data_IF_108628774771
#
_entry.id   IF_108628774771
#
_cell.length_a   1.000
_cell.length_b   1.000
_cell.length_c   1.000
_cell.angle_alpha   90.00
_cell.angle_beta   90.00
_cell.angle_gamma   90.00
#
_symmetry.space_group_name_H-M   'P 1'
#
loop_
_entity.id
_entity.type
_entity.pdbx_description
1 polymer ?
#
# COMPACT_ATOMS: atom_id res chain seq x y z
N UNK A 1 -40.93 -53.21 27.54
CA UNK A 1 -40.51 -52.40 26.00
C UNK A 1 -40.71 -51.51 26.28
N UNK A 2 -39.65 -49.95 26.47
CA UNK A 2 -39.42 -48.94 26.44
C UNK A 2 -38.55 -48.84 25.30
N UNK A 3 -38.56 -48.16 24.33
CA UNK A 3 -37.21 -47.84 23.47
C UNK A 3 -37.10 -46.75 23.74
N UNK A 4 -35.71 -46.37 24.05
CA UNK A 4 -35.16 -44.59 24.45
C UNK A 4 -34.04 -44.46 23.11
N UNK A 5 -35.22 -43.11 22.89
CA UNK A 5 -34.33 -42.57 21.07
C UNK A 5 -33.13 -41.82 22.12
N UNK A 6 -31.64 -41.94 21.23
CA UNK A 6 -30.55 -41.10 21.86
C UNK A 6 -30.32 -40.45 20.31
N UNK A 7 -30.68 -39.29 20.83
CA UNK A 7 -30.77 -38.13 19.12
C UNK A 7 -28.75 -38.08 19.52
N UNK A 8 -28.37 -38.19 18.77
CA UNK A 8 -26.82 -38.12 18.42
C UNK A 8 -26.20 -36.70 17.82
N UNK A 9 -26.14 -35.25 18.74
CA UNK A 9 -25.63 -34.33 18.21
C UNK A 9 -24.18 -34.57 17.49
N UNK A 10 -24.21 -34.71 16.15
CA UNK A 10 -23.46 -34.42 15.40
C UNK A 10 -22.48 -33.33 15.15
N UNK A 11 -21.35 -33.05 16.25
CA UNK A 11 -20.67 -31.63 16.31
C UNK A 11 -19.94 -31.71 15.07
N UNK A 12 -20.35 -30.58 14.31
CA UNK A 12 -19.57 -30.24 13.26
C UNK A 12 -18.38 -29.78 13.79
N UNK A 13 -16.96 -29.80 13.70
CA UNK A 13 -15.89 -29.07 13.91
C UNK A 13 -16.18 -28.40 12.78
N UNK A 14 -16.06 -27.44 12.34
CA UNK A 14 -15.89 -27.00 11.83
C UNK A 14 -14.23 -25.96 12.23
N UNK A 15 -12.69 -27.21 11.82
CA UNK A 15 -11.80 -26.74 11.78
C UNK A 15 -11.54 -26.00 10.84
N UNK A 16 -11.50 -24.55 10.84
CA UNK A 16 -11.04 -23.23 9.95
C UNK A 16 -9.62 -23.68 9.28
N UNK A 17 -9.96 -24.41 8.50
CA UNK A 17 -8.49 -24.71 7.11
C UNK A 17 -8.23 -23.67 7.37
N UNK A 18 -6.72 -23.20 7.84
CA UNK A 18 -6.46 -21.71 7.55
C UNK A 18 -5.69 -22.55 5.98
N UNK A 19 -6.49 -21.16 5.13
CA UNK A 19 -6.33 -21.66 3.86
C UNK A 19 -4.22 -21.34 3.72
N UNK A 20 -3.86 -22.18 2.95
CA UNK A 20 -2.33 -22.29 2.75
C UNK A 20 -2.17 -20.78 2.09
N UNK A 21 -1.02 -20.42 2.53
CA UNK A 21 -0.38 -19.08 1.21
C UNK A 21 -0.89 -19.63 -0.16
N UNK A 22 -0.96 -18.66 -0.71
CA UNK A 22 -1.43 -18.46 -1.82
C UNK A 22 -0.31 -18.80 -2.92
N UNK A 23 0.11 -19.36 -3.70
CA UNK A 23 1.78 -19.20 -4.72
C UNK A 23 1.36 -17.93 -5.49
N UNK A 24 2.04 -16.80 -6.15
CA UNK A 24 1.89 -16.12 -7.12
C UNK A 24 1.35 -16.55 -8.07
N UNK A 25 1.29 -17.80 -8.53
CA UNK A 25 0.79 -18.16 -9.67
C UNK A 25 -0.99 -18.62 -9.59
N UNK A 26 -1.32 -19.02 -8.39
CA UNK A 26 -2.51 -18.71 -7.90
C UNK A 26 -3.06 -17.39 -7.46
N UNK A 27 -2.71 -16.23 -7.06
CA UNK A 27 -3.01 -14.92 -6.89
C UNK A 27 -3.00 -14.38 -9.02
N UNK A 28 -2.01 -15.08 -9.55
CA UNK A 28 -2.15 -14.03 -10.91
C UNK A 28 -3.81 -15.27 -11.57
N UNK A 29 -3.60 -16.24 -11.54
CA UNK A 29 -5.27 -16.47 -11.60
C UNK A 29 -6.45 -15.86 -11.02
N UNK A 30 -6.00 -15.59 -9.96
CA UNK A 30 -7.61 -15.17 -9.00
C UNK A 30 -7.70 -13.87 -9.87
N UNK A 31 -6.26 -12.59 -10.48
CA UNK A 31 -6.66 -11.73 -10.93
C UNK A 31 -7.79 -11.91 -12.36
N UNK A 32 -7.40 -12.65 -12.97
CA UNK A 32 -8.44 -12.92 -13.76
C UNK A 32 -7.59 -12.80 -15.42
N UNK A 33 -8.02 -11.56 -16.44
CA UNK A 33 -7.61 -11.40 -17.39
C UNK A 33 -7.30 -9.73 -17.55
N UNK A 34 -5.91 -9.79 -17.03
CA UNK A 34 -5.62 -8.82 -16.92
C UNK A 34 -4.43 -8.31 -17.63
N UNK A 35 -4.57 -8.80 -18.35
CA UNK A 35 -2.56 -9.40 -19.55
C UNK A 35 -1.53 -9.78 -18.38
N UNK A 36 -0.43 -9.53 -18.90
CA UNK A 36 0.68 -9.91 -18.44
C UNK A 36 1.32 -9.39 -17.04
N UNK A 37 1.55 -10.65 -16.07
CA UNK A 37 1.57 -10.07 -14.78
C UNK A 37 2.84 -10.59 -14.25
N UNK A 38 3.53 -9.99 -13.75
CA UNK A 38 4.49 -10.33 -12.59
C UNK A 38 4.66 -9.83 -11.50
N UNK A 39 4.35 -10.67 -10.20
CA UNK A 39 4.43 -10.25 -8.90
C UNK A 39 5.58 -10.31 -8.28
N UNK A 40 5.86 -8.94 -7.48
CA UNK A 40 7.21 -9.16 -7.01
C UNK A 40 6.88 -9.85 -5.47
N UNK A 41 7.57 -9.50 -4.17
CA UNK A 41 7.25 -9.75 -3.02
C UNK A 41 6.20 -9.97 -2.65
N UNK A 42 5.57 -11.22 -2.14
CA UNK A 42 4.30 -11.36 -1.79
C UNK A 42 4.05 -10.79 -0.09
N UNK A 43 3.36 -9.94 0.37
CA UNK A 43 3.15 -9.54 2.27
C UNK A 43 2.16 -9.94 2.76
N UNK A 44 1.78 -10.80 3.75
CA UNK A 44 0.69 -11.67 4.17
C UNK A 44 0.53 -10.03 5.24
N UNK A 45 -0.63 -10.11 4.87
CA UNK A 45 -1.82 -8.99 5.96
C UNK A 45 -3.02 -9.20 6.70
N UNK A 46 -3.10 -8.49 7.30
CA UNK A 46 -4.49 -8.41 8.02
C UNK A 46 -5.55 -7.17 7.57
N UNK A 47 -6.61 -7.62 6.94
CA UNK A 47 -7.63 -6.60 6.21
C UNK A 47 -8.22 -5.98 7.82
N UNK A 48 -8.95 -4.68 7.86
CA UNK A 48 -9.88 -4.21 9.07
C UNK A 48 -10.77 -5.57 9.36
N UNK A 49 -10.88 -5.94 10.70
CA UNK A 49 -11.50 -7.05 11.01
C UNK A 49 -11.12 -8.62 11.24
N UNK A 50 -9.33 -8.72 10.76
CA UNK A 50 -8.86 -9.62 10.76
C UNK A 50 -8.78 -10.85 9.58
N UNK A 51 -9.60 -10.55 8.72
CA UNK A 51 -9.28 -11.18 7.54
C UNK A 51 -8.04 -11.42 6.77
N UNK A 52 -7.55 -12.90 6.78
CA UNK A 52 -6.30 -12.77 6.30
C UNK A 52 -6.12 -12.45 4.80
N UNK A 53 -5.08 -11.06 4.20
CA UNK A 53 -4.96 -11.56 2.79
C UNK A 53 -3.13 -11.29 2.38
N UNK A 54 -2.94 -11.07 1.40
CA UNK A 54 -2.06 -10.82 0.57
C UNK A 54 -1.73 -9.85 -0.81
N UNK A 55 -0.65 -8.80 0.40
CA UNK A 55 -0.43 -7.37 -0.67
C UNK A 55 0.93 -8.23 -1.57
N UNK A 56 0.95 -7.92 -2.89
CA UNK A 56 2.00 -8.13 -4.05
C UNK A 56 2.20 -6.98 -4.56
N UNK A 57 3.61 -6.29 -5.05
CA UNK A 57 4.14 -5.35 -5.57
C UNK A 57 3.76 -6.20 -7.04
N UNK A 58 3.24 -5.62 -8.09
CA UNK A 58 3.36 -5.88 -9.62
C UNK A 58 4.01 -5.01 -10.88
N UNK A 59 4.39 -5.54 -11.43
CA UNK A 59 4.66 -5.50 -12.91
C UNK A 59 3.81 -5.27 -14.19
N UNK A 60 3.22 -4.83 -14.64
CA UNK A 60 2.25 -4.90 -16.26
C UNK A 60 3.03 -4.52 -17.35
N UNK A 61 3.95 -5.87 -17.82
CA UNK A 61 5.01 -5.46 -18.78
C UNK A 61 4.23 -4.79 -20.15
N UNK A 62 2.44 -4.97 -20.48
CA UNK A 62 1.76 -4.62 -21.92
C UNK A 62 1.19 -3.29 -21.45
N UNK A 63 1.16 -2.44 -20.16
CA UNK A 63 0.71 -1.00 -19.89
C UNK A 63 1.56 0.08 -20.06
N UNK A 64 0.92 1.00 -20.32
CA UNK A 64 1.81 2.01 -20.81
C UNK A 64 3.03 2.86 -19.81
N UNK A 65 4.09 3.75 -19.74
CA UNK A 65 4.81 3.92 -18.86
C UNK A 65 4.82 3.59 -17.20
N UNK A 66 3.45 4.84 -16.91
CA UNK A 66 3.15 5.19 -16.18
C UNK A 66 2.41 4.39 -15.14
N UNK A 67 1.61 3.16 -15.48
CA UNK A 67 1.06 2.44 -15.22
C UNK A 67 1.69 0.56 -15.11
N UNK A 68 3.30 0.81 -15.72
CA UNK A 68 3.90 -0.62 -15.82
C UNK A 68 4.30 -1.01 -14.28
N UNK A 69 4.20 -0.44 -13.16
CA UNK A 69 4.22 -1.20 -11.45
C UNK A 69 3.19 -1.00 -11.09
N UNK A 70 2.99 -1.26 -10.25
CA UNK A 70 1.17 -0.97 -8.95
C UNK A 70 1.15 -2.42 -8.15
N UNK A 71 -0.01 -2.66 -7.45
CA UNK A 71 0.38 -3.23 -6.35
C UNK A 71 -1.56 -4.27 -6.82
N UNK A 72 -1.33 -5.36 -6.33
CA UNK A 72 -2.35 -7.16 -6.06
C UNK A 72 -2.22 -6.64 -4.85
N UNK A 73 -3.74 -6.93 -4.78
CA UNK A 73 -4.33 -7.46 -3.10
C UNK A 73 -5.46 -8.47 -2.96
N UNK A 74 -5.05 -10.06 -3.00
CA UNK A 74 -4.84 -10.94 -3.17
C UNK A 74 -5.81 -11.52 -1.65
N UNK A 75 -7.33 -12.14 -1.96
CA UNK A 75 -8.11 -12.28 -0.39
C UNK A 75 -8.40 -14.06 -0.61
N UNK A 76 -7.75 -14.68 -0.29
CA UNK A 76 -7.61 -16.62 -0.34
C UNK A 76 -9.16 -17.10 0.07
N UNK A 77 -9.73 -16.47 1.18
CA UNK A 77 -10.98 -16.85 1.58
C UNK A 77 -12.37 -16.76 0.46
N UNK A 78 -11.56 -15.82 -0.23
CA UNK A 78 -12.32 -15.28 -1.61
C UNK A 78 -12.34 -16.26 -2.88
N UNK A 79 -10.85 -16.73 -3.05
CA UNK A 79 -10.83 -17.26 -3.81
C UNK A 79 -10.67 -16.04 -5.06
N UNK A 80 -10.12 -14.64 -4.10
CA UNK A 80 -10.01 -13.35 -5.25
C UNK A 80 -9.14 -12.81 -5.75
N UNK A 81 -8.66 -12.02 -6.61
CA UNK A 81 -7.31 -10.88 -6.27
C UNK A 81 -7.81 -9.61 -7.39
N UNK A 82 -7.47 -8.12 -6.94
CA UNK A 82 -7.68 -7.40 -7.97
C UNK A 82 -5.98 -6.56 -8.06
N UNK A 83 -6.26 -5.81 -8.50
CA UNK A 83 -5.37 -4.86 -9.17
C UNK A 83 -5.88 -3.25 -8.21
N UNK A 84 -5.03 -2.54 -7.49
CA UNK A 84 -5.24 -1.44 -6.78
C UNK A 84 -5.33 -0.34 -7.21
N UNK A 85 -6.19 0.08 -7.61
CA UNK A 85 -7.16 1.56 -8.48
C UNK A 85 -6.45 2.83 -7.63
N UNK A 86 -5.50 3.38 -8.06
CA UNK A 86 -4.86 4.96 -7.63
C UNK A 86 -3.59 4.90 -6.72
N UNK A 87 -3.11 3.51 -6.96
CA UNK A 87 -1.61 3.14 -6.41
C UNK A 87 -0.82 2.19 -7.60
N UNK A 88 -0.26 3.14 -8.54
CA UNK A 88 0.62 2.50 -9.64
C UNK A 88 1.33 3.54 -10.35
N UNK A 89 2.52 2.94 -10.78
CA UNK A 89 3.65 4.18 -11.44
C UNK A 89 4.59 3.52 -11.86
N UNK A 90 5.96 3.90 -12.12
CA UNK A 90 6.91 3.71 -12.81
C UNK A 90 7.64 2.77 -11.41
N UNK A 91 7.37 2.64 -9.79
CA UNK A 91 7.81 2.01 -8.72
C UNK A 91 6.39 1.58 -7.89
N UNK A 92 7.00 0.70 -7.38
CA UNK A 92 6.07 0.09 -6.48
C UNK A 92 6.26 -1.32 -5.28
N UNK A 93 6.98 -0.16 -4.34
CA UNK A 93 7.27 -0.62 -3.31
C UNK A 93 6.45 -1.16 -1.63
N UNK A 94 6.45 -1.94 -1.46
CA UNK A 94 5.74 -1.99 -0.21
C UNK A 94 6.29 -2.10 1.31
N UNK A 95 5.97 -1.23 1.72
CA UNK A 95 6.79 -1.44 3.51
C UNK A 95 6.02 -1.41 4.51
N UNK A 96 6.31 -2.35 5.45
CA UNK A 96 4.83 -2.90 6.31
C UNK A 96 5.44 -1.60 7.50
N UNK A 97 4.26 -1.33 8.17
CA UNK A 97 4.00 -0.14 9.27
C UNK A 97 3.75 -0.53 10.70
N UNK A 98 2.79 -1.50 10.27
CA UNK A 98 2.59 -1.95 12.10
C UNK A 98 1.57 -3.58 11.55
N UNK A 99 1.63 -3.98 12.46
CA UNK A 99 1.46 -5.71 12.32
C UNK A 99 0.17 -6.08 13.42
N UNK A 100 -0.39 -5.13 13.49
CA UNK A 100 -1.81 -5.30 14.45
C UNK A 100 -2.64 -6.22 13.70
N UNK A 101 -3.00 -7.57 13.87
CA UNK A 101 -3.89 -8.50 12.78
C UNK A 101 -5.51 -8.24 13.92
N UNK A 102 -5.53 -7.64 14.92
CA UNK A 102 -6.86 -7.25 15.17
C UNK A 102 -7.66 -6.27 14.51
N UNK A 103 -6.99 -5.21 14.34
CA UNK A 103 -7.32 -3.53 13.85
C UNK A 103 -7.22 -3.47 12.26
N UNK A 104 -6.05 -4.36 11.65
CA UNK A 104 -5.61 -4.62 10.53
C UNK A 104 -4.35 -3.59 10.29
N UNK A 105 -3.32 -4.38 9.61
CA UNK A 105 -1.75 -3.76 9.12
C UNK A 105 -2.13 -2.39 8.23
N UNK A 106 -1.17 -1.70 9.19
CA UNK A 106 -0.96 -0.12 7.88
C UNK A 106 0.51 -0.46 7.21
N UNK A 107 0.44 -0.01 5.82
CA UNK A 107 1.67 -0.35 4.37
C UNK A 107 1.55 0.84 3.95
N UNK A 108 2.98 1.12 3.67
CA UNK A 108 3.44 2.64 2.42
C UNK A 108 2.99 1.96 1.24
N UNK A 109 2.30 2.45 0.26
CA UNK A 109 2.37 2.35 -1.03
C UNK A 109 2.79 3.39 -1.80
N UNK A 110 3.81 3.23 -2.66
CA UNK A 110 4.67 4.63 -3.73
C UNK A 110 3.83 4.29 -4.68
N UNK A 111 3.80 5.53 -5.11
CA UNK A 111 3.21 5.92 -6.83
C UNK A 111 4.02 6.66 -7.45
N UNK A 112 4.73 6.77 -8.65
CA UNK A 112 5.28 7.33 -9.37
C UNK A 112 5.05 7.68 -10.54
N UNK A 113 5.00 8.74 -11.33
CA UNK A 113 5.17 8.93 -12.43
C UNK A 113 6.12 10.18 -13.47
N UNK A 114 6.56 10.22 -14.24
CA UNK A 114 7.13 11.20 -15.25
C UNK A 114 6.35 11.60 -16.50
N UNK A 115 6.22 12.92 -17.03
CA UNK A 115 6.53 13.78 -17.89
C UNK A 115 6.95 14.97 -17.95
N UNK A 116 7.06 15.29 -19.53
CA UNK A 116 7.55 16.91 -19.64
C UNK A 116 8.88 16.97 -18.59
N UNK A 117 9.70 16.23 -18.65
CA UNK A 117 10.85 17.26 -17.60
C UNK A 117 10.43 17.00 -16.25
N UNK A 118 8.69 17.12 -15.90
CA UNK A 118 8.97 16.55 -14.30
C UNK A 118 8.43 15.26 -14.04
N UNK A 119 9.07 14.89 -12.32
CA UNK A 119 9.05 13.44 -11.95
C UNK A 119 8.02 14.06 -10.89
N UNK A 120 7.29 12.94 -10.63
CA UNK A 120 6.24 13.26 -9.26
C UNK A 120 6.30 11.86 -8.76
N UNK A 121 6.24 11.92 -7.36
CA UNK A 121 5.89 10.58 -6.77
C UNK A 121 5.10 10.98 -5.17
N UNK A 122 4.01 9.79 -4.72
CA UNK A 122 3.06 9.82 -4.04
C UNK A 122 3.55 8.50 -3.24
N UNK A 123 3.37 8.79 -1.70
CA UNK A 123 3.97 8.12 -0.80
C UNK A 123 2.33 7.68 0.31
N UNK A 124 1.52 6.59 0.44
CA UNK A 124 0.53 6.97 0.96
C UNK A 124 0.68 5.77 2.36
N UNK A 125 0.33 6.14 3.29
CA UNK A 125 -0.02 5.41 4.01
C UNK A 125 -1.63 4.82 4.51
N UNK A 126 -1.69 3.47 4.19
CA UNK A 126 -2.94 2.77 3.76
C UNK A 126 -3.20 1.38 4.93
N UNK A 127 -4.75 1.88 4.81
CA UNK A 127 -5.10 0.26 5.95
C UNK A 127 -5.93 0.06 5.30
N UNK A 128 -6.47 -1.35 4.84
CA UNK A 128 -7.36 -2.27 4.01
C UNK A 128 -8.70 -2.29 4.82
N UNK A 129 -9.53 -2.26 4.27
CA UNK A 129 -11.49 -2.15 4.33
C UNK A 129 -11.15 -3.26 3.46
N UNK A 130 -11.70 -4.27 3.85
CA UNK A 130 -12.22 -5.21 2.45
C UNK A 130 -11.02 -4.55 1.11
N UNK A 131 -11.63 -4.33 -0.18
CA UNK A 131 -11.04 -4.26 -0.77
C UNK A 131 -10.53 -2.91 -1.34
N UNK A 132 -11.03 -1.95 -0.03
CA UNK A 132 -10.70 -0.34 -0.39
C UNK A 132 -9.85 -0.15 0.60
N UNK A 133 -8.80 0.40 -0.06
CA UNK A 133 -7.67 1.39 0.80
C UNK A 133 -8.21 2.08 1.51
N UNK A 134 -7.42 2.66 2.52
CA UNK A 134 -8.09 3.71 3.65
C UNK A 134 -6.63 4.14 3.54
N UNK A 135 -6.20 5.58 3.20
CA UNK A 135 -5.19 6.31 3.40
C UNK A 135 -5.47 7.28 4.74
N UNK A 136 -4.62 7.01 5.47
CA UNK A 136 -4.49 7.47 6.40
C UNK A 136 -3.66 8.81 6.72
N UNK A 137 -2.31 8.30 5.62
CA UNK A 137 -2.05 9.61 5.38
C UNK A 137 -0.87 9.18 4.14
N UNK A 138 -0.73 10.93 3.52
CA UNK A 138 -0.16 11.02 1.78
C UNK A 138 0.85 12.01 2.50
N UNK A 139 1.87 11.67 1.76
CA UNK A 139 2.74 12.44 1.31
C UNK A 139 3.53 12.36 -0.37
N UNK A 140 4.10 13.71 -0.45
CA UNK A 140 4.37 14.10 -2.25
C UNK A 140 5.47 14.48 -2.32
N UNK A 141 6.15 14.28 -3.46
CA UNK A 141 7.68 14.32 -3.65
C UNK A 141 7.28 14.51 -5.63
N UNK A 142 8.32 15.56 -5.32
CA UNK A 142 8.74 15.75 -7.48
C UNK A 142 9.53 17.33 -7.62
N UNK A 143 10.10 16.80 -8.85
CA UNK A 143 10.26 17.97 -9.01
C UNK A 143 10.74 18.57 -10.29
N UNK A 144 11.28 19.06 -11.57
CA UNK A 144 11.26 19.56 -12.37
C UNK A 144 12.30 19.75 -13.28
N UNK A 145 13.37 18.64 -12.65
CA UNK A 145 14.72 19.45 -13.10
C UNK A 145 14.86 18.62 -14.51
N UNK A 146 13.99 18.29 -15.68
CA UNK A 146 13.85 18.07 -16.80
C UNK A 146 13.35 19.15 -17.67
N UNK A 147 12.80 20.07 -16.79
CA UNK A 147 12.09 21.31 -17.46
C UNK A 147 12.16 22.50 -16.82
N UNK A 148 13.91 22.75 -16.17
CA UNK A 148 13.89 23.95 -15.78
C UNK A 148 15.14 24.19 -15.86
N UNK A 149 16.28 25.73 -15.56
CA UNK A 149 16.95 26.38 -16.21
C UNK A 149 17.45 26.85 -17.60
N UNK A 150 16.44 26.56 -18.28
CA UNK A 150 16.26 27.18 -19.17
C UNK A 150 14.97 28.46 -19.52
N UNK A 151 15.44 29.09 -20.17
CA UNK A 151 14.66 30.61 -20.58
C UNK A 151 14.31 31.36 -18.39
N UNK A 152 15.28 30.42 -17.55
CA UNK A 152 14.98 31.76 -15.96
C UNK A 152 14.06 31.16 -16.03
N UNK A 153 13.63 29.76 -16.32
CA UNK A 153 12.78 28.56 -15.06
C UNK A 153 13.43 28.60 -14.01
N UNK A 154 12.97 28.64 -13.44
CA UNK A 154 13.53 27.96 -11.53
C UNK A 154 13.46 26.29 -12.26
N UNK A 155 14.63 25.86 -11.33
CA UNK A 155 14.88 24.33 -10.76
C UNK A 155 14.26 24.10 -9.28
N UNK A 156 13.25 23.33 -9.00
CA UNK A 156 12.41 23.26 -7.61
C UNK A 156 11.97 22.15 -7.64
N UNK A 157 12.17 21.48 -6.28
CA UNK A 157 11.52 20.09 -5.92
C UNK A 157 11.37 19.87 -4.64
N UNK A 158 10.83 18.74 -4.46
CA UNK A 158 11.08 18.18 -2.79
C UNK A 158 11.56 16.33 -3.26
N UNK A 159 12.06 16.12 -1.77
CA UNK A 159 12.41 14.69 -1.24
C UNK A 159 11.48 14.42 0.01
N UNK A 160 10.78 13.42 -0.06
CA UNK A 160 10.11 13.00 1.23
C UNK A 160 10.76 11.59 1.47
N UNK A 161 10.95 11.64 3.07
CA UNK A 161 11.47 10.51 3.82
C UNK A 161 10.60 9.93 4.71
N UNK A 162 9.65 8.95 4.87
CA UNK A 162 9.02 8.07 5.77
C UNK A 162 9.63 6.97 6.31
N UNK A 163 9.74 7.51 8.07
CA UNK A 163 10.38 6.64 8.69
C UNK A 163 9.62 5.90 10.02
N UNK A 164 8.86 5.01 9.58
CA UNK A 164 8.15 4.18 10.88
C UNK A 164 9.08 4.33 11.93
N UNK A 165 8.41 4.84 12.94
CA UNK A 165 8.36 5.10 14.71
C UNK A 165 7.35 3.92 15.42
N UNK A 166 8.02 3.77 17.25
CA UNK A 166 7.24 3.18 17.56
C UNK A 166 7.08 4.29 18.56
N UNK A 167 5.59 4.62 18.88
CA UNK A 167 5.32 5.52 19.58
C UNK A 167 5.05 5.28 21.06
N UNK A 168 4.76 5.87 22.02
CA UNK A 168 4.04 5.08 23.47
C UNK A 168 3.16 4.43 23.53
N UNK A 169 3.19 3.55 24.06
CA UNK A 169 2.03 2.29 24.29
C UNK A 169 2.39 1.45 22.87
N UNK A 170 3.17 1.49 22.26
CA UNK A 170 3.13 1.08 20.76
C UNK A 170 2.25 1.41 19.67
N UNK A 171 1.80 2.60 19.78
CA UNK A 171 1.01 3.34 19.04
C UNK A 171 1.95 3.89 17.99
N UNK A 172 1.45 3.47 16.39
CA UNK A 172 2.48 3.86 15.07
C UNK A 172 2.58 5.08 14.67
N UNK A 173 3.40 5.41 14.57
CA UNK A 173 4.40 6.71 14.63
C UNK A 173 4.92 7.19 12.83
N UNK A 174 5.13 8.16 12.63
CA UNK A 174 5.78 8.30 11.36
C UNK A 174 6.68 9.72 11.54
N UNK A 175 7.74 9.39 11.20
CA UNK A 175 8.99 10.34 11.22
C UNK A 175 8.60 10.82 9.61
N UNK A 176 8.55 11.94 9.41
CA UNK A 176 8.37 12.68 7.90
C UNK A 176 9.54 13.42 7.93
N UNK A 177 10.01 13.46 6.99
CA UNK A 177 11.53 14.61 6.22
C UNK A 177 11.36 14.59 5.31
N UNK A 178 11.20 16.40 5.14
CA UNK A 178 10.54 16.89 4.08
C UNK A 178 11.94 17.57 3.19
N UNK A 179 12.56 17.22 2.47
CA UNK A 179 13.97 18.43 1.60
C UNK A 179 13.13 18.96 0.71
N UNK A 180 13.19 20.14 0.91
CA UNK A 180 12.29 21.01 -0.44
C UNK A 180 13.50 22.12 -0.99
N UNK A 181 13.85 22.49 -2.27
CA UNK A 181 14.84 22.80 -3.01
C UNK A 181 14.57 23.35 -3.94
N UNK A 182 15.37 24.83 -4.02
CA UNK A 182 15.13 25.27 -5.44
C UNK A 182 15.94 26.77 -5.90
N UNK A 183 16.31 27.06 -7.07
CA UNK A 183 17.42 27.31 -7.57
C UNK A 183 17.45 28.05 -8.94
N UNK A 184 18.15 29.02 -9.52
CA UNK A 184 18.02 29.37 -10.72
C UNK A 184 18.35 27.92 -11.91
N UNK A 185 19.12 27.04 -11.12
CA UNK A 185 19.67 25.61 -12.22
C UNK A 185 20.24 24.83 -10.90
N UNK A 186 20.25 23.26 -11.44
CA UNK A 186 20.31 21.89 -10.48
C UNK A 186 21.24 22.42 -9.76
N UNK A 187 22.79 22.74 -9.99
CA UNK A 187 24.20 23.01 -9.42
C UNK A 187 23.51 24.02 -8.51
N UNK A 188 23.00 25.13 -9.06
CA UNK A 188 23.00 26.46 -8.01
C UNK A 188 21.40 26.13 -6.91
N UNK A 189 20.94 25.08 -6.49
CA UNK A 189 19.99 24.80 -5.48
C UNK A 189 20.52 25.19 -4.38
N UNK A 190 19.14 26.09 -3.34
CA UNK A 190 19.23 26.07 -2.16
C UNK A 190 18.61 24.99 -1.43
N UNK A 191 18.83 24.16 -0.59
CA UNK A 191 17.95 23.12 0.23
C UNK A 191 17.56 23.73 1.30
N UNK A 192 16.28 23.15 2.12
CA UNK A 192 15.95 23.49 3.42
C UNK A 192 15.48 22.10 3.87
N UNK A 193 15.17 21.73 5.18
CA UNK A 193 14.83 20.46 5.40
C UNK A 193 13.69 20.90 6.73
N UNK A 194 12.74 20.23 6.89
CA UNK A 194 11.74 20.08 7.88
C UNK A 194 11.30 18.73 8.27
N UNK A 195 11.45 18.57 9.48
CA UNK A 195 11.02 17.23 10.25
C UNK A 195 9.72 17.44 10.86
N UNK A 196 8.65 16.76 11.04
CA UNK A 196 7.89 16.48 11.66
C UNK A 196 7.35 14.74 12.36
N UNK A 197 6.89 14.59 13.60
CA UNK A 197 5.92 13.02 13.46
C UNK A 197 4.58 13.28 13.24
N UNK A 198 3.92 12.16 12.97
CA UNK A 198 3.03 11.92 12.84
C UNK A 198 2.39 10.90 13.62
N UNK A 199 1.64 10.76 14.11
CA UNK A 199 1.08 9.71 14.91
C UNK A 199 -0.51 9.58 14.20
N UNK A 200 -0.18 8.22 13.69
CA UNK A 200 -0.90 7.65 13.21
C UNK A 200 -2.39 6.65 13.71
N UNK A 201 -3.23 6.34 13.42
CA UNK A 201 -4.78 6.26 14.27
C UNK A 201 -5.29 5.14 13.43
N UNK A 202 -5.76 3.97 14.51
CA UNK A 202 -6.61 3.31 13.43
C UNK A 202 -8.19 3.44 13.65
N UNK A 203 -8.77 3.84 11.85
CA UNK A 203 -10.01 4.21 12.25
C UNK A 203 -11.23 3.72 13.29
N UNK A 204 -12.08 4.60 13.99
CA UNK A 204 -12.99 3.90 14.72
C UNK A 204 -13.83 2.93 14.08
N UNK A 205 -14.55 2.11 14.61
CA UNK A 205 -15.10 1.07 14.09
C UNK A 205 -16.90 1.59 13.73
N UNK A 206 -16.82 3.16 13.92
CA UNK A 206 -18.56 3.51 14.26
C UNK A 206 -18.62 5.00 13.34
N UNK A 207 -17.47 5.14 12.85
CA UNK A 207 -17.22 6.67 11.98
C UNK A 207 -17.43 5.92 10.69
N UNK A 208 -19.17 6.26 9.76
CA UNK A 208 -19.12 6.13 8.80
C UNK A 208 -17.84 6.93 7.88
N UNK A 209 -17.52 6.47 6.03
CA UNK A 209 -16.19 7.19 5.68
C UNK A 209 -17.50 8.60 5.22
N UNK A 210 -16.37 9.85 4.94
CA UNK A 210 -16.32 10.92 4.68
C UNK A 210 -16.69 10.32 2.90
#
# INVERSE_FOLDING_TARGET
MKFRYLAALAAFCCAAVQAAEPSKAQIVRWLGDVGKVALGEVHPLALKGGEKAYLASAEFPDQGRNFMQGYVLARPALGKAIVLDGFSGLSADVTMLSHDGSKGYMVILGSSSSGQGNFDATYSVVLFDGWKPRTLFKAEEGNNFGDCGDEGKPCQGSQVFLNPLAGPGGQPQLAVTTVRYSGPDEKRTKASASSKVVTLSYPDSRQPNP
#
